data_IF_937204989806
#
_entry.id   IF_937204989806
#
_cell.length_a   1.000
_cell.length_b   1.000
_cell.length_c   1.000
_cell.angle_alpha   90.00
_cell.angle_beta   90.00
_cell.angle_gamma   90.00
#
_symmetry.space_group_name_H-M   'P 1'
#
loop_
_entity.id
_entity.type
_entity.pdbx_description
1 polymer ?
#
# COMPACT_ATOMS: atom_id res chain seq x y z
N UNK A 1 7.94 6.14 -9.35
CA UNK A 1 7.30 4.82 -8.46
C UNK A 1 5.89 4.97 -8.56
N UNK A 2 5.08 5.99 -7.73
CA UNK A 2 3.21 6.22 -7.87
C UNK A 2 2.60 5.27 -9.24
N UNK A 3 3.18 6.52 -10.38
CA UNK A 3 2.13 6.11 -11.73
C UNK A 3 2.78 4.35 -11.73
N UNK A 4 4.02 3.98 -11.48
CA UNK A 4 4.23 2.60 -11.87
C UNK A 4 3.34 1.45 -11.28
N UNK A 5 3.03 1.86 -9.90
CA UNK A 5 1.91 1.03 -9.00
C UNK A 5 1.01 1.15 -9.29
N UNK A 6 0.50 2.47 -9.98
CA UNK A 6 -0.90 2.09 -10.65
C UNK A 6 -1.19 1.69 -11.51
N UNK A 7 -0.31 1.57 -12.75
CA UNK A 7 -0.21 0.60 -13.34
C UNK A 7 -0.33 -0.86 -13.55
N UNK A 8 0.83 -0.98 -12.60
CA UNK A 8 1.22 -2.82 -12.18
C UNK A 8 0.17 -2.92 -11.17
N UNK A 9 -0.34 -2.53 -10.15
CA UNK A 9 -1.07 -3.57 -9.41
C UNK A 9 -2.34 -2.48 -9.40
N UNK A 10 -2.82 -1.84 -10.24
CA UNK A 10 -4.51 -1.09 -10.54
C UNK A 10 -4.90 -0.25 -9.26
N UNK A 11 -3.90 0.25 -8.78
CA UNK A 11 -4.54 1.34 -7.79
C UNK A 11 -4.77 2.89 -8.62
N UNK A 12 -6.09 2.67 -8.14
CA UNK A 12 -6.94 3.64 -8.97
C UNK A 12 -6.77 5.19 -8.48
N UNK A 13 -6.37 5.21 -7.40
CA UNK A 13 -6.28 6.38 -6.63
C UNK A 13 -4.58 6.99 -6.70
N UNK A 14 -4.46 7.67 -6.89
CA UNK A 14 -2.77 8.61 -7.08
C UNK A 14 -2.57 8.61 -5.33
N UNK A 15 -3.14 9.10 -4.77
CA UNK A 15 -2.98 9.15 -3.22
C UNK A 15 -2.36 7.89 -2.61
N UNK A 16 -2.82 6.61 -2.92
CA UNK A 16 -3.14 5.58 -2.49
C UNK A 16 -1.41 4.97 -3.09
N UNK A 17 -1.27 5.48 -4.28
CA UNK A 17 -0.23 4.89 -4.95
C UNK A 17 1.38 5.82 -4.29
N UNK A 18 1.00 6.68 -4.07
CA UNK A 18 1.77 7.86 -3.09
C UNK A 18 2.13 7.18 -1.92
N UNK A 19 1.09 6.73 -1.16
CA UNK A 19 0.89 6.41 -0.31
C UNK A 19 1.90 4.57 0.21
N UNK A 20 1.26 4.06 -1.01
CA UNK A 20 2.09 2.65 -1.07
C UNK A 20 3.76 2.86 -1.56
N UNK A 21 3.98 3.89 -2.67
CA UNK A 21 5.19 4.26 -2.33
C UNK A 21 6.22 4.67 -1.49
N UNK A 22 5.46 5.65 -0.75
CA UNK A 22 6.07 6.23 0.44
C UNK A 22 6.19 4.99 1.27
N UNK A 23 6.01 3.62 1.83
CA UNK A 23 5.79 2.64 2.68
C UNK A 23 7.37 1.63 1.96
N UNK A 24 7.15 1.76 0.85
CA UNK A 24 7.90 0.72 0.36
C UNK A 24 9.32 1.00 0.14
N UNK A 25 9.65 2.52 0.20
CA UNK A 25 10.87 3.39 -0.04
C UNK A 25 11.08 3.70 1.44
N UNK A 26 10.57 3.95 2.41
CA UNK A 26 11.23 4.35 3.49
C UNK A 26 10.75 3.69 4.64
N UNK A 27 9.66 2.77 4.62
CA UNK A 27 9.26 2.11 5.66
C UNK A 27 9.88 0.62 5.70
N UNK A 28 10.77 0.32 7.11
CA UNK A 28 12.03 -0.87 6.58
C UNK A 28 10.98 -2.07 6.99
N UNK A 29 10.09 -1.80 8.02
CA UNK A 29 8.83 -3.16 7.95
C UNK A 29 7.77 -3.28 6.86
N UNK A 30 7.91 -2.53 6.19
CA UNK A 30 6.76 -2.00 4.76
C UNK A 30 5.48 -2.54 5.16
N UNK A 31 5.22 -2.15 6.32
CA UNK A 31 3.98 -2.63 7.15
C UNK A 31 3.41 -0.79 6.82
N UNK A 32 2.23 -1.68 6.32
CA UNK A 32 0.48 -0.39 6.49
C UNK A 32 -0.26 -0.52 7.17
N UNK A 33 -0.91 0.53 8.08
CA UNK A 33 -2.09 0.45 8.70
C UNK A 33 -2.98 0.83 7.62
N UNK A 34 -4.10 -0.12 7.08
CA UNK A 34 -5.08 0.50 6.50
C UNK A 34 -6.23 -0.36 6.38
N UNK A 35 -7.73 0.38 6.39
CA UNK A 35 -8.58 -0.59 6.05
C UNK A 35 -9.03 -0.43 4.58
N UNK A 36 -8.02 -0.13 3.47
CA UNK A 36 -8.42 -0.27 2.20
C UNK A 36 -7.37 -1.68 1.79
N UNK A 37 -8.51 -2.38 1.35
CA UNK A 37 -7.70 -3.94 0.53
C UNK A 37 -7.33 -3.89 -0.45
N UNK A 38 -7.29 -2.57 -1.23
CA UNK A 38 -6.38 -2.40 -2.22
C UNK A 38 -4.81 -2.34 -2.15
N UNK A 39 -4.24 -2.03 -0.96
CA UNK A 39 -3.07 -2.37 -0.99
C UNK A 39 -2.34 -4.07 -0.61
N UNK A 40 -3.39 -4.68 -0.50
CA UNK A 40 -3.14 -5.97 -0.29
C UNK A 40 -2.34 -6.56 -1.69
N UNK A 41 -2.62 -5.73 -3.13
CA UNK A 41 -2.69 -6.04 -4.03
C UNK A 41 -0.54 -6.11 -4.79
N UNK A 42 -0.45 -4.92 -3.59
CA UNK A 42 1.10 -4.92 -3.96
C UNK A 42 2.36 -5.93 -3.26
N UNK A 43 2.42 -6.06 -4.20
CA UNK A 43 3.82 -6.87 -3.94
C UNK A 43 4.89 -6.49 -2.76
N UNK A 44 5.52 -7.06 -1.74
CA UNK A 44 6.36 -6.12 -0.69
C UNK A 44 5.95 -5.71 0.05
N UNK A 45 4.44 -5.06 -0.14
CA UNK A 45 3.84 -4.18 1.30
C UNK A 45 3.06 -5.46 2.13
N UNK A 46 3.17 -5.23 3.42
CA UNK A 46 2.23 -5.86 4.12
C UNK A 46 0.98 -4.95 4.80
N UNK A 47 0.02 -4.98 4.25
CA UNK A 47 -1.25 -4.51 4.99
C UNK A 47 -1.60 -4.88 6.86
N UNK A 48 -1.92 -4.59 7.45
CA UNK A 48 -2.32 -4.64 8.54
C UNK A 48 -3.94 -3.79 8.98
N UNK A 49 -5.00 -4.64 8.89
CA UNK A 49 -6.59 -4.09 9.23
C UNK A 49 -6.26 -3.73 10.44
N UNK A 50 -6.49 -2.74 10.70
CA UNK A 50 -6.78 -2.23 12.31
C UNK A 50 -8.24 -2.98 12.40
N UNK A 51 -9.22 -3.03 11.85
CA UNK A 51 -10.58 -3.71 12.37
C UNK A 51 -10.08 -5.38 12.98
N UNK A 52 -8.61 -5.85 12.24
CA UNK A 52 -8.54 -7.37 12.91
C UNK A 52 -7.97 -7.03 14.18
N UNK A 53 -7.41 -6.14 14.49
CA UNK A 53 -6.59 -6.25 16.20
C UNK A 53 -7.79 -5.99 17.19
N UNK A 54 -8.89 -5.75 16.88
CA UNK A 54 -10.08 -5.58 18.41
C UNK A 54 -11.19 -6.84 18.35
#
# INVERSE_FOLDING_TARGET
MALALMDQYGLTSIFDAYNAATCLLYDKDRKMISTDSAYDKVIGLSRIDPRNLV
#
